data_IF_365360228271
#
_entry.id   IF_365360228271
#
_cell.length_a   1.000
_cell.length_b   1.000
_cell.length_c   1.000
_cell.angle_alpha   90.00
_cell.angle_beta   90.00
_cell.angle_gamma   90.00
#
_symmetry.space_group_name_H-M   'P 1'
#
loop_
_entity.id
_entity.type
_entity.pdbx_description
1 polymer ?
#
# COMPACT_ATOMS: atom_id res chain seq x y z
N UNK A 1 -4.99 21.01 -1.22
CA UNK A 1 -3.34 21.68 -1.69
C UNK A 1 -2.78 20.86 -0.60
N UNK A 2 -1.41 19.35 -1.12
CA UNK A 2 -1.42 18.30 -0.95
C UNK A 2 0.19 18.64 -0.44
N UNK A 3 0.50 18.69 1.05
CA UNK A 3 1.71 18.63 0.86
C UNK A 3 2.22 17.51 2.38
N UNK A 4 2.97 16.75 1.84
CA UNK A 4 3.53 15.33 2.59
C UNK A 4 4.77 15.86 2.88
N UNK A 5 5.04 16.18 4.57
CA UNK A 5 5.80 16.48 5.01
C UNK A 5 6.87 14.75 5.38
N UNK A 6 7.70 14.78 5.28
CA UNK A 6 8.61 13.68 5.73
C UNK A 6 9.06 13.83 7.42
N UNK A 7 9.03 13.05 8.11
CA UNK A 7 9.63 13.07 9.21
C UNK A 7 10.50 12.41 9.68
N UNK A 8 11.60 12.15 10.11
CA UNK A 8 12.58 11.82 10.58
C UNK A 8 12.27 10.90 11.91
N UNK A 9 12.76 9.78 11.74
CA UNK A 9 12.75 7.81 12.72
C UNK A 9 13.59 8.54 13.38
N UNK A 10 12.87 8.55 15.08
CA UNK A 10 13.43 8.22 16.12
C UNK A 10 12.71 7.32 16.67
N UNK A 11 13.17 5.87 17.94
CA UNK A 11 13.02 5.17 19.05
C UNK A 11 12.77 3.77 18.72
N UNK A 12 12.97 2.67 18.85
CA UNK A 12 12.81 1.16 19.29
C UNK A 12 12.29 1.23 20.51
N UNK A 13 11.17 0.56 20.73
CA UNK A 13 11.03 -0.86 21.65
C UNK A 13 9.97 -1.55 21.86
N UNK A 14 9.67 -2.92 21.60
CA UNK A 14 9.62 -4.15 22.34
C UNK A 14 7.97 -4.82 21.66
N UNK A 15 7.27 -4.91 21.07
CA UNK A 15 6.26 -6.04 21.27
C UNK A 15 6.70 -6.79 21.92
N UNK A 16 5.65 -7.42 22.73
CA UNK A 16 4.59 -9.33 23.05
C UNK A 16 3.94 -9.71 21.87
N UNK A 17 3.96 -11.18 22.42
CA UNK A 17 3.58 -11.82 21.02
C UNK A 17 2.22 -12.17 21.04
N UNK A 18 1.16 -11.84 20.30
CA UNK A 18 -0.31 -12.55 20.21
C UNK A 18 -0.33 -13.74 19.03
N UNK A 19 -0.85 -14.60 18.87
CA UNK A 19 -0.74 -15.74 18.34
C UNK A 19 -2.06 -16.23 17.76
N UNK A 20 -1.95 -15.67 15.98
CA UNK A 20 -3.23 -15.63 15.46
C UNK A 20 -2.20 -17.11 14.45
N UNK A 21 -3.54 -18.07 14.38
CA UNK A 21 -3.07 -19.11 13.73
C UNK A 21 -3.69 -18.55 11.87
N UNK A 22 -2.78 -18.48 10.96
CA UNK A 22 -3.02 -18.10 10.01
C UNK A 22 -2.55 -19.93 9.12
N UNK A 23 -2.93 -20.21 8.02
CA UNK A 23 -2.11 -21.51 7.69
C UNK A 23 -1.28 -20.62 6.47
N UNK A 24 0.20 -20.75 7.14
CA UNK A 24 1.30 -19.70 6.03
C UNK A 24 1.94 -21.14 5.09
N UNK A 25 2.00 -21.18 4.42
CA UNK A 25 2.71 -21.54 3.18
C UNK A 25 4.04 -21.29 3.93
N UNK A 26 4.95 -21.58 5.39
CA UNK A 26 6.37 -21.49 5.73
C UNK A 26 6.99 -21.50 4.52
N UNK A 27 7.27 -20.37 4.11
CA UNK A 27 8.78 -19.77 3.71
C UNK A 27 9.71 -19.76 4.95
N UNK A 28 10.54 -20.77 5.38
CA UNK A 28 11.40 -20.53 6.27
C UNK A 28 11.86 -19.18 6.02
N UNK A 29 11.91 -18.34 7.76
CA UNK A 29 12.04 -17.10 7.38
C UNK A 29 13.79 -16.86 7.11
N UNK A 30 14.25 -16.99 5.58
CA UNK A 30 15.45 -16.20 5.66
C UNK A 30 15.87 -17.26 4.25
N UNK A 31 15.50 -18.03 4.37
CA UNK A 31 15.47 -18.48 2.42
C UNK A 31 15.27 -18.16 1.49
N UNK A 32 16.48 -17.48 0.41
CA UNK A 32 16.31 -17.03 -0.72
C UNK A 32 15.32 -17.67 -1.65
N UNK A 33 13.98 -17.12 -1.98
CA UNK A 33 13.30 -17.76 -2.74
C UNK A 33 13.47 -18.09 -3.79
N UNK A 34 13.44 -19.53 -4.53
CA UNK A 34 13.76 -19.86 -5.64
C UNK A 34 12.31 -19.00 -6.49
N UNK A 35 12.50 -18.70 -8.10
CA UNK A 35 11.34 -18.02 -8.90
C UNK A 35 11.60 -19.54 -10.42
N UNK A 36 10.83 -18.59 -10.86
CA UNK A 36 10.30 -19.32 -12.38
C UNK A 36 10.10 -18.15 -13.14
N UNK A 37 10.81 -18.53 -14.78
CA UNK A 37 10.23 -17.65 -16.08
C UNK A 37 9.34 -18.75 -16.35
N UNK A 38 7.68 -17.86 -16.69
CA UNK A 38 6.71 -18.83 -17.17
C UNK A 38 6.95 -18.89 -18.75
N UNK A 39 7.69 -17.50 -19.25
CA UNK A 39 7.89 -17.71 -20.60
C UNK A 39 9.12 -16.95 -20.87
N UNK A 40 9.78 -17.02 -22.26
CA UNK A 40 11.23 -16.81 -22.98
C UNK A 40 10.66 -16.09 -24.06
N UNK A 41 10.41 -14.44 -24.62
CA UNK A 41 10.62 -14.50 -25.81
C UNK A 41 11.59 -13.28 -26.43
N UNK A 42 11.23 -13.07 -28.11
CA UNK A 42 12.31 -12.13 -28.09
C UNK A 42 13.28 -12.88 -28.97
N UNK A 43 13.79 -14.24 -28.46
CA UNK A 43 14.70 -15.19 -28.55
C UNK A 43 14.64 -15.75 -29.80
N UNK A 44 15.69 -15.74 -31.11
CA UNK A 44 15.77 -16.73 -32.22
C UNK A 44 15.65 -18.04 -31.77
N UNK A 45 14.84 -18.48 -33.03
CA UNK A 45 14.30 -19.63 -32.51
C UNK A 45 15.72 -20.94 -32.06
N UNK A 46 16.84 -20.45 -33.00
CA UNK A 46 18.04 -21.23 -32.72
C UNK A 46 18.54 -21.43 -31.24
N UNK A 47 18.40 -19.92 -30.38
CA UNK A 47 18.72 -19.54 -29.63
C UNK A 47 18.04 -20.21 -28.46
N UNK A 48 16.76 -20.47 -28.79
CA UNK A 48 15.58 -20.61 -27.24
C UNK A 48 16.27 -22.02 -26.46
N UNK A 49 16.87 -22.87 -27.12
CA UNK A 49 17.47 -23.87 -25.74
C UNK A 49 18.13 -23.87 -25.00
N UNK A 50 19.50 -22.48 -25.53
CA UNK A 50 20.52 -22.14 -24.54
C UNK A 50 19.51 -21.20 -23.60
N UNK A 51 19.03 -20.53 -23.83
CA UNK A 51 18.02 -19.72 -22.58
C UNK A 51 17.22 -20.37 -21.95
N UNK A 52 16.32 -21.50 -22.20
CA UNK A 52 15.74 -22.71 -21.70
C UNK A 52 16.34 -23.19 -20.41
N UNK A 53 18.04 -23.99 -20.78
CA UNK A 53 18.58 -24.56 -20.32
C UNK A 53 19.39 -23.46 -19.74
N UNK A 54 19.76 -22.48 -19.31
CA UNK A 54 20.46 -21.63 -18.44
C UNK A 54 19.75 -21.02 -17.23
N UNK A 55 18.32 -20.30 -17.90
CA UNK A 55 17.39 -19.85 -17.21
C UNK A 55 15.94 -20.28 -16.89
N UNK A 56 15.51 -21.25 -17.74
CA UNK A 56 14.11 -21.58 -17.78
C UNK A 56 13.52 -22.86 -16.71
N UNK A 57 14.30 -23.32 -16.10
CA UNK A 57 14.18 -24.64 -15.20
C UNK A 57 14.54 -24.24 -13.50
N UNK A 58 13.62 -24.10 -12.84
CA UNK A 58 13.64 -23.77 -11.55
C UNK A 58 12.39 -23.64 -11.02
N UNK A 59 12.37 -24.67 -9.82
CA UNK A 59 10.96 -25.15 -8.82
C UNK A 59 10.83 -23.78 -8.26
N UNK A 60 9.72 -22.72 -8.13
CA UNK A 60 9.43 -21.69 -7.84
C UNK A 60 9.11 -21.94 -6.53
N UNK A 61 9.40 -21.23 -5.03
CA UNK A 61 8.72 -21.02 -3.99
C UNK A 61 8.04 -19.88 -3.88
N UNK A 62 8.24 -18.62 -4.70
CA UNK A 62 7.80 -17.37 -4.78
C UNK A 62 6.07 -17.49 -5.45
N UNK A 63 5.63 -16.68 -5.46
CA UNK A 63 3.87 -16.34 -5.28
C UNK A 63 3.58 -15.74 -6.95
N UNK A 64 4.92 -15.34 -7.76
CA UNK A 64 5.04 -15.03 -9.01
C UNK A 64 5.66 -15.57 -9.92
N UNK A 65 5.40 -15.06 -11.46
CA UNK A 65 6.06 -15.91 -12.18
C UNK A 65 7.42 -14.46 -12.73
N UNK A 66 8.28 -15.11 -13.30
CA UNK A 66 8.99 -14.22 -14.17
C UNK A 66 8.55 -14.38 -15.78
N UNK A 67 9.07 -13.37 -16.51
CA UNK A 67 8.91 -13.09 -17.71
C UNK A 67 10.40 -12.70 -18.72
N UNK A 68 10.95 -13.62 -19.79
CA UNK A 68 12.40 -12.87 -19.99
C UNK A 68 11.69 -12.46 -21.59
N UNK A 69 12.39 -11.10 -21.81
CA UNK A 69 12.27 -10.44 -23.23
C UNK A 69 13.40 -10.14 -24.02
N UNK A 70 14.01 -10.70 -24.63
CA UNK A 70 15.12 -10.13 -25.76
C UNK A 70 14.72 -9.40 -26.07
N UNK A 71 15.52 -8.20 -26.11
CA UNK A 71 14.87 -6.86 -26.80
C UNK A 71 16.18 -6.80 -28.21
N UNK A 72 17.54 -7.08 -27.95
CA UNK A 72 18.75 -7.17 -28.84
C UNK A 72 19.27 -8.17 -28.86
N UNK A 73 19.65 -8.83 -29.79
CA UNK A 73 20.22 -10.11 -30.24
C UNK A 73 20.78 -10.12 -31.79
N UNK A 74 21.71 -9.32 -32.04
CA UNK A 74 22.43 -9.24 -33.13
C UNK A 74 24.16 -8.50 -33.18
N UNK A 75 24.65 -9.23 -34.49
CA UNK A 75 26.16 -8.17 -34.70
C UNK A 75 25.73 -7.18 -35.12
N UNK A 76 26.56 -6.13 -34.51
CA UNK A 76 26.78 -4.79 -35.21
C UNK A 76 27.77 -4.65 -36.30
N UNK A 77 29.07 -5.68 -35.80
CA UNK A 77 29.74 -5.58 -36.75
C UNK A 77 30.50 -7.24 -36.69
N UNK A 78 31.58 -7.33 -37.15
CA UNK A 78 31.79 -8.61 -37.67
C UNK A 78 33.03 -8.82 -36.31
N UNK A 79 33.13 -8.32 -35.44
CA UNK A 79 33.78 -8.27 -34.35
C UNK A 79 32.82 -7.92 -32.67
N UNK A 80 31.75 -7.41 -32.72
CA UNK A 80 31.31 -7.13 -31.95
C UNK A 80 29.37 -7.87 -31.96
N UNK A 81 29.04 -8.53 -30.48
CA UNK A 81 27.86 -8.64 -30.78
C UNK A 81 27.27 -7.74 -29.77
N UNK A 82 25.82 -7.76 -29.68
CA UNK A 82 25.55 -6.76 -28.50
C UNK A 82 23.96 -7.87 -28.42
N UNK A 83 23.93 -7.46 -27.13
CA UNK A 83 22.33 -8.34 -26.66
C UNK A 83 21.87 -7.63 -25.38
N UNK A 84 20.57 -7.12 -25.52
CA UNK A 84 19.94 -7.14 -24.52
C UNK A 84 18.42 -7.59 -24.08
N UNK A 85 17.99 -8.01 -22.62
CA UNK A 85 17.28 -8.55 -22.20
C UNK A 85 16.57 -8.22 -21.01
N UNK A 86 15.43 -7.77 -21.15
CA UNK A 86 14.40 -7.30 -19.80
C UNK A 86 13.49 -8.95 -19.17
N UNK A 87 13.63 -8.64 -18.03
CA UNK A 87 12.91 -9.57 -17.40
C UNK A 87 11.71 -8.51 -16.34
N UNK A 88 10.74 -9.17 -16.76
CA UNK A 88 9.70 -9.09 -15.75
C UNK A 88 9.10 -9.86 -14.94
N UNK A 89 8.23 -8.91 -13.82
CA UNK A 89 7.69 -9.81 -12.82
C UNK A 89 6.22 -9.76 -13.36
N UNK A 90 5.54 -11.22 -12.78
CA UNK A 90 4.34 -11.50 -13.31
C UNK A 90 3.05 -11.54 -12.37
N UNK A 91 2.35 -10.76 -11.69
CA UNK A 91 1.92 -11.29 -10.17
C UNK A 91 0.48 -9.50 -10.77
N UNK A 92 -0.56 -9.98 -9.60
CA UNK A 92 -1.39 -8.96 -9.23
C UNK A 92 -1.83 -8.50 -10.67
N UNK A 93 -2.73 -9.12 -11.45
CA UNK A 93 -2.71 -8.84 -13.00
C UNK A 93 -3.56 -7.39 -13.66
N UNK A 94 -3.10 -6.47 -12.62
CA UNK A 94 -4.02 -5.18 -13.21
C UNK A 94 -3.29 -4.42 -14.20
N UNK A 95 -1.70 -4.56 -14.14
CA UNK A 95 -1.45 -3.55 -15.20
C UNK A 95 -0.18 -4.33 -16.14
N UNK A 96 -0.60 -5.60 -16.43
CA UNK A 96 -0.01 -6.91 -16.45
C UNK A 96 1.97 -7.20 -16.01
N UNK A 97 2.70 -7.49 -16.78
CA UNK A 97 4.31 -7.67 -16.44
C UNK A 97 4.73 -6.51 -16.04
N UNK A 98 6.21 -6.34 -14.78
CA UNK A 98 6.36 -5.17 -14.24
C UNK A 98 7.65 -5.37 -14.62
N UNK A 99 8.56 -4.60 -15.13
CA UNK A 99 9.98 -4.50 -15.86
C UNK A 99 10.40 -4.86 -13.97
N UNK A 100 11.12 -5.46 -14.01
CA UNK A 100 12.01 -5.78 -12.84
C UNK A 100 13.64 -5.70 -12.98
N UNK A 101 13.87 -6.08 -14.09
CA UNK A 101 15.47 -6.04 -14.40
C UNK A 101 16.13 -5.84 -16.16
N UNK A 102 17.51 -5.14 -15.54
CA UNK A 102 17.34 -4.91 -17.39
C UNK A 102 18.55 -5.44 -17.97
N UNK A 103 19.41 -6.11 -18.46
CA UNK A 103 20.48 -6.51 -18.70
C UNK A 103 20.86 -6.04 -20.32
N UNK A 104 22.10 -5.75 -20.34
CA UNK A 104 22.76 -5.19 -21.28
C UNK A 104 24.04 -5.53 -21.58
N UNK A 105 24.81 -6.65 -22.58
CA UNK A 105 26.25 -6.22 -22.43
C UNK A 105 26.00 -6.99 -24.30
N UNK A 106 27.95 -6.77 -24.28
CA UNK A 106 28.45 -6.66 -25.53
C UNK A 106 29.73 -7.73 -25.89
N UNK A 107 29.50 -8.19 -26.62
CA UNK A 107 30.74 -9.64 -26.67
C UNK A 107 31.74 -9.16 -28.09
N UNK A 108 32.97 -9.29 -27.65
CA UNK A 108 33.40 -9.52 -28.75
C UNK A 108 33.88 -10.45 -29.44
N UNK A 109 33.86 -10.50 -30.83
CA UNK A 109 33.74 -12.03 -31.48
C UNK A 109 35.21 -12.08 -32.10
N UNK A 110 35.76 -13.12 -32.88
CA UNK A 110 36.57 -13.42 -33.53
C UNK A 110 36.38 -14.35 -34.37
N UNK A 111 36.64 -13.50 -35.92
CA UNK A 111 36.84 -13.89 -36.88
C UNK A 111 35.87 -15.46 -37.53
N UNK A 112 34.71 -15.12 -38.34
CA UNK A 112 33.90 -16.44 -38.42
C UNK A 112 34.19 -17.04 -39.64
N UNK A 113 33.49 -18.81 -39.26
CA UNK A 113 33.30 -19.10 -40.64
C UNK A 113 32.09 -19.15 -41.26
N UNK A 114 31.47 -19.09 -39.98
CA UNK A 114 29.88 -18.87 -40.20
C UNK A 114 28.63 -17.95 -39.65
N UNK A 115 28.02 -18.00 -39.85
CA UNK A 115 27.08 -16.52 -39.14
C UNK A 115 26.18 -17.72 -38.21
N UNK A 116 25.78 -19.17 -38.70
CA UNK A 116 24.75 -19.90 -38.04
C UNK A 116 25.31 -20.56 -36.51
N UNK A 117 26.48 -20.61 -36.82
CA UNK A 117 27.69 -21.49 -36.16
C UNK A 117 28.13 -20.03 -34.68
N UNK A 118 28.28 -19.01 -34.74
CA UNK A 118 28.52 -17.94 -34.03
C UNK A 118 27.36 -17.27 -33.66
N UNK A 119 26.14 -17.63 -33.91
CA UNK A 119 25.04 -17.40 -33.09
C UNK A 119 24.52 -18.18 -31.97
N UNK A 120 24.88 -19.42 -32.05
CA UNK A 120 24.40 -20.43 -31.01
C UNK A 120 25.88 -20.39 -30.06
N UNK A 121 26.62 -20.38 -30.11
CA UNK A 121 28.16 -19.37 -29.39
C UNK A 121 27.35 -18.10 -28.51
N UNK A 122 27.23 -17.45 -29.14
CA UNK A 122 26.61 -16.15 -28.26
C UNK A 122 25.09 -15.86 -27.87
N UNK A 123 24.64 -16.82 -28.06
CA UNK A 123 23.00 -17.43 -27.09
C UNK A 123 23.63 -18.45 -26.25
N UNK A 124 24.74 -19.01 -26.62
CA UNK A 124 25.23 -19.53 -25.19
C UNK A 124 25.69 -18.61 -24.61
N UNK A 125 26.38 -17.83 -24.71
CA UNK A 125 27.43 -16.65 -23.98
C UNK A 125 26.68 -15.62 -23.08
N UNK A 126 25.68 -15.29 -24.00
CA UNK A 126 24.51 -14.51 -23.22
C UNK A 126 23.91 -14.83 -22.23
N UNK A 127 23.37 -16.37 -22.61
CA UNK A 127 22.40 -17.18 -21.47
C UNK A 127 23.02 -16.89 -20.37
N UNK A 128 24.39 -17.17 -20.83
CA UNK A 128 25.23 -18.00 -19.51
C UNK A 128 25.17 -16.48 -18.50
N UNK A 129 25.92 -15.56 -19.30
CA UNK A 129 25.72 -13.91 -18.69
C UNK A 129 25.10 -13.32 -18.07
N UNK A 130 23.94 -13.48 -18.88
CA UNK A 130 22.40 -13.26 -17.99
C UNK A 130 22.06 -13.96 -16.60
N UNK A 131 22.23 -15.10 -16.61
CA UNK A 131 21.79 -16.09 -15.99
C UNK A 131 22.64 -15.56 -14.62
N UNK A 132 24.00 -15.71 -15.10
CA UNK A 132 24.97 -15.10 -13.76
C UNK A 132 24.74 -13.97 -13.37
N UNK A 133 24.53 -13.49 -13.83
CA UNK A 133 24.35 -11.80 -13.02
C UNK A 133 22.52 -11.82 -13.09
N UNK A 134 22.01 -12.34 -13.08
CA UNK A 134 20.51 -12.19 -12.65
C UNK A 134 20.28 -13.22 -11.39
N UNK A 135 21.13 -13.96 -11.37
CA UNK A 135 21.14 -14.80 -9.90
C UNK A 135 21.96 -14.03 -8.83
N UNK A 136 23.10 -13.21 -9.08
CA UNK A 136 23.73 -12.56 -8.63
C UNK A 136 22.58 -11.17 -7.57
N UNK A 137 22.35 -10.63 -8.99
CA UNK A 137 21.03 -9.86 -8.78
C UNK A 137 20.03 -9.85 -7.83
N UNK A 138 19.31 -11.04 -8.06
CA UNK A 138 18.21 -11.74 -7.48
C UNK A 138 18.30 -12.15 -6.02
N UNK A 139 20.21 -12.49 -5.59
CA UNK A 139 20.44 -12.92 -4.11
C UNK A 139 20.91 -11.85 -3.13
N UNK A 140 21.06 -10.55 -4.08
CA UNK A 140 20.63 -9.04 -3.29
C UNK A 140 19.68 -8.38 -2.80
N UNK A 141 18.99 -8.71 -3.78
CA UNK A 141 17.54 -7.86 -4.34
C UNK A 141 16.06 -8.38 -3.53
N UNK A 142 16.20 -9.66 -3.65
CA UNK A 142 14.69 -10.64 -3.54
C UNK A 142 14.43 -10.28 -2.17
N UNK A 143 14.48 -9.63 -1.31
CA UNK A 143 14.16 -9.12 0.04
C UNK A 143 13.53 -7.85 0.26
N UNK A 144 14.27 -7.38 -1.34
CA UNK A 144 14.55 -5.59 -1.15
C UNK A 144 13.56 -4.58 -1.73
N UNK A 145 13.39 -5.33 -2.94
CA UNK A 145 12.78 -4.46 -4.18
C UNK A 145 11.17 -4.92 -3.68
N UNK A 146 10.60 -3.91 -3.73
CA UNK A 146 9.13 -3.88 -3.60
C UNK A 146 8.02 -4.90 -4.10
N UNK A 147 8.93 -5.11 -5.80
CA UNK A 147 8.15 -6.20 -6.36
C UNK A 147 8.38 -8.06 -6.65
N UNK A 148 9.00 -8.16 -5.27
CA UNK A 148 9.34 -9.52 -5.00
C UNK A 148 8.74 -9.84 -3.58
N UNK A 149 7.95 -9.22 -3.22
CA UNK A 149 7.47 -8.88 -1.65
C UNK A 149 6.95 -10.51 -1.79
N UNK A 150 7.20 -11.07 -0.88
CA UNK A 150 5.84 -12.44 -1.02
C UNK A 150 4.57 -11.93 0.23
N UNK A 151 4.65 -11.13 0.71
CA UNK A 151 3.61 -11.07 1.68
C UNK A 151 3.61 -9.91 2.37
N UNK A 152 2.05 -9.05 2.34
CA UNK A 152 1.74 -7.93 3.31
C UNK A 152 1.34 -8.55 4.77
N UNK A 153 1.94 -7.46 5.67
CA UNK A 153 1.67 -7.99 7.06
C UNK A 153 1.20 -6.17 7.25
N UNK A 154 -0.08 -6.25 7.65
CA UNK A 154 -0.64 -4.85 8.21
C UNK A 154 -0.55 -5.30 9.64
N UNK A 155 -0.17 -4.11 10.50
CA UNK A 155 -0.06 -4.16 11.97
C UNK A 155 -0.75 -2.78 12.17
N UNK A 156 -1.86 -2.88 12.91
CA UNK A 156 -2.39 -1.26 13.31
C UNK A 156 -1.88 -0.74 14.58
N UNK A 157 -1.33 0.30 14.49
CA UNK A 157 -1.20 0.64 15.85
C UNK A 157 -2.14 1.31 16.56
N UNK A 158 -1.95 2.12 17.61
CA UNK A 158 -2.85 2.32 18.79
C UNK A 158 -3.00 3.86 18.28
N UNK A 159 -4.40 4.09 17.85
CA UNK A 159 -4.98 5.72 17.63
C UNK A 159 -4.22 6.29 18.15
N UNK A 160 -3.90 7.72 17.17
CA UNK A 160 -2.82 8.72 17.56
C UNK A 160 -3.49 9.53 18.38
N UNK A 161 -2.79 9.54 19.34
CA UNK A 161 -3.10 10.80 20.93
C UNK A 161 -2.02 11.44 21.09
N UNK A 162 -2.07 12.56 20.81
CA UNK A 162 -0.62 13.60 21.03
C UNK A 162 -0.24 13.50 22.34
N UNK A 163 1.10 13.57 22.74
CA UNK A 163 1.81 13.71 23.81
C UNK A 163 1.53 14.70 24.83
N UNK A 164 1.39 15.65 24.55
CA UNK A 164 0.35 17.24 24.79
C UNK A 164 -0.61 17.47 23.63
N UNK A 165 -1.64 18.55 23.99
CA UNK A 165 -2.90 18.48 23.94
C UNK A 165 -2.70 19.37 22.55
N UNK A 166 -2.90 19.47 21.52
CA UNK A 166 -2.80 20.35 19.91
C UNK A 166 -3.73 21.78 20.43
N UNK A 167 -3.13 22.92 20.50
CA UNK A 167 -4.16 23.74 20.53
C UNK A 167 -5.60 23.46 19.80
N UNK A 168 -5.25 23.66 18.09
CA UNK A 168 -6.63 23.16 17.48
C UNK A 168 -7.32 22.15 17.45
N UNK A 169 -6.30 21.22 17.02
CA UNK A 169 -7.23 19.50 16.98
C UNK A 169 -7.49 18.96 18.55
N UNK A 170 -8.78 18.07 18.29
CA UNK A 170 -9.62 17.57 19.56
C UNK A 170 -9.09 15.91 19.14
N UNK A 171 -8.28 15.22 19.69
CA UNK A 171 -8.44 13.74 19.15
C UNK A 171 -9.55 12.80 19.79
N UNK A 172 -10.26 11.92 19.34
CA UNK A 172 -10.82 11.51 19.83
C UNK A 172 -10.24 10.36 20.63
N UNK A 173 -11.31 10.28 21.81
CA UNK A 173 -10.55 9.31 23.10
C UNK A 173 -9.81 10.59 24.02
N UNK A 174 -9.11 11.87 23.55
CA UNK A 174 -8.31 12.56 24.52
C UNK A 174 -9.06 13.02 26.19
N UNK A 175 -10.06 13.53 25.18
CA UNK A 175 -11.35 13.84 26.56
C UNK A 175 -12.26 13.95 25.54
N UNK A 176 -13.45 13.92 26.93
CA UNK A 176 -15.18 13.96 26.18
C UNK A 176 -15.21 15.61 25.25
N UNK A 177 -15.75 15.45 24.04
CA UNK A 177 -16.04 16.40 23.58
C UNK A 177 -17.20 17.86 24.27
N UNK A 178 -17.15 19.10 24.45
CA UNK A 178 -17.30 19.93 25.00
C UNK A 178 -17.87 21.60 24.30
N UNK A 179 -18.52 22.12 24.60
CA UNK A 179 -19.00 23.59 24.03
C UNK A 179 -18.05 24.21 23.94
N UNK A 180 -16.78 24.21 24.73
CA UNK A 180 -15.10 24.74 25.28
C UNK A 180 -14.58 24.29 23.58
N UNK A 181 -14.33 23.43 23.02
CA UNK A 181 -14.04 23.05 21.43
C UNK A 181 -14.19 23.64 20.49
N UNK A 182 -15.84 24.37 20.81
CA UNK A 182 -16.03 25.28 19.70
C UNK A 182 -15.44 26.61 19.48
N UNK A 183 -14.71 26.54 18.62
CA UNK A 183 -13.25 28.23 19.11
C UNK A 183 -13.77 28.96 17.70
N UNK A 184 -14.53 28.58 16.91
CA UNK A 184 -14.90 29.21 15.22
C UNK A 184 -15.74 30.11 15.31
N UNK A 185 -15.89 30.99 14.92
CA UNK A 185 -17.14 32.01 14.82
C UNK A 185 -18.23 31.90 14.22
N UNK A 186 -19.25 31.53 14.30
CA UNK A 186 -20.68 31.17 13.99
C UNK A 186 -20.87 32.19 12.67
N UNK A 187 -20.88 31.70 11.01
CA UNK A 187 -21.60 32.52 9.92
C UNK A 187 -22.45 33.61 9.80
N UNK A 188 -22.53 34.39 10.01
CA UNK A 188 -23.72 35.36 10.15
C UNK A 188 -25.08 34.68 8.86
N UNK A 189 -25.67 34.60 9.32
CA UNK A 189 -27.09 34.01 8.23
C UNK A 189 -27.23 32.58 8.35
N UNK A 190 -26.45 31.72 8.82
CA UNK A 190 -26.39 30.66 9.09
C UNK A 190 -28.21 30.03 9.91
N UNK A 191 -28.62 29.26 9.45
CA UNK A 191 -29.99 28.58 9.52
C UNK A 191 -29.62 27.61 11.00
N UNK A 192 -28.57 26.78 10.91
CA UNK A 192 -27.58 25.75 12.04
C UNK A 192 -27.37 26.55 13.41
N UNK A 193 -27.92 25.69 13.96
CA UNK A 193 -27.78 26.46 15.72
C UNK A 193 -26.33 26.03 15.85
N UNK A 194 -24.95 25.09 15.41
CA UNK A 194 -23.57 24.46 15.99
C UNK A 194 -23.17 23.77 14.68
N UNK A 195 -22.30 23.63 14.04
CA UNK A 195 -21.13 22.68 13.06
C UNK A 195 -20.32 22.19 13.50
N UNK A 196 -19.73 20.92 13.76
CA UNK A 196 -18.44 20.49 14.50
C UNK A 196 -17.86 20.17 12.64
N UNK A 197 -16.61 20.32 12.48
CA UNK A 197 -15.77 19.78 11.50
C UNK A 197 -14.82 18.32 12.22
N UNK A 198 -15.19 17.39 11.90
CA UNK A 198 -14.43 16.22 12.26
C UNK A 198 -14.43 15.57 11.33
N UNK A 199 -13.17 14.64 10.98
CA UNK A 199 -12.58 14.01 10.35
C UNK A 199 -11.59 12.66 10.58
N UNK A 200 -11.15 11.86 9.81
CA UNK A 200 -10.30 11.03 10.07
C UNK A 200 -9.57 11.06 8.87
N UNK A 201 -8.02 10.77 9.35
CA UNK A 201 -6.97 10.31 8.67
C UNK A 201 -6.05 9.13 8.67
N UNK A 202 -5.42 8.44 8.27
CA UNK A 202 -3.96 7.83 8.48
C UNK A 202 -2.90 8.12 8.09
N UNK A 203 -2.17 7.55 8.52
CA UNK A 203 -0.42 7.48 8.12
C UNK A 203 0.04 5.97 8.00
N UNK A 204 0.62 5.29 7.01
CA UNK A 204 1.50 4.01 7.12
C UNK A 204 3.13 4.25 7.17
N UNK A 205 3.30 3.40 7.50
CA UNK A 205 5.02 3.53 7.56
C UNK A 205 5.62 2.12 6.86
N UNK A 206 5.17 1.95 5.55
CA UNK A 206 5.65 0.73 4.67
C UNK A 206 7.36 0.16 4.73
N UNK A 207 8.04 -1.02 5.42
CA UNK A 207 9.04 -1.07 5.16
C UNK A 207 9.08 -2.25 4.55
N UNK A 208 10.13 -3.18 4.29
CA UNK A 208 10.28 -4.46 3.80
C UNK A 208 11.77 -4.82 4.61
N UNK A 209 11.16 -5.79 5.11
CA UNK A 209 12.42 -6.93 5.19
C UNK A 209 12.00 -8.76 5.56
N UNK A 210 13.14 -9.06 4.78
CA UNK A 210 13.33 -10.46 4.54
C UNK A 210 12.20 -10.60 3.32
N UNK A 211 11.87 -10.51 2.64
CA UNK A 211 10.78 -10.35 1.57
C UNK A 211 9.55 -9.93 2.29
N UNK A 212 9.08 -9.90 3.38
CA UNK A 212 7.91 -9.45 4.04
C UNK A 212 7.57 -7.89 4.16
N UNK A 213 6.37 -6.95 3.49
CA UNK A 213 6.10 -5.79 3.91
C UNK A 213 5.09 -5.67 5.13
N UNK A 214 6.15 -5.52 6.09
CA UNK A 214 5.39 -4.51 7.05
C UNK A 214 5.04 -2.87 6.88
N UNK A 215 3.41 -3.27 7.16
CA UNK A 215 2.72 -2.36 6.82
C UNK A 215 1.91 -1.46 8.26
N UNK A 216 2.98 -0.80 9.44
CA UNK A 216 2.42 -0.28 10.34
C UNK A 216 1.33 1.00 9.73
N UNK A 217 0.21 1.42 10.42
CA UNK A 217 -0.78 1.90 10.39
C UNK A 217 -1.40 2.12 11.22
N UNK A 218 -1.61 3.92 11.30
CA UNK A 218 -1.65 4.57 12.66
C UNK A 218 -3.09 5.55 12.21
N UNK A 219 -4.15 5.42 12.92
CA UNK A 219 -5.27 6.45 12.57
C UNK A 219 -5.06 7.09 13.35
N UNK A 220 -6.32 8.51 12.79
CA UNK A 220 -5.93 9.94 14.24
C UNK A 220 -7.99 9.57 13.24
N UNK A 221 -8.18 10.21 14.65
CA UNK A 221 -9.78 10.30 14.62
C UNK A 221 -10.25 11.68 15.20
N UNK A 222 -10.22 12.72 14.68
CA UNK A 222 -10.54 14.72 15.24
C UNK A 222 -11.39 15.22 14.90
N UNK A 223 -11.62 16.16 15.72
CA UNK A 223 -12.07 17.17 15.28
C UNK A 223 -10.93 18.68 15.38
N UNK A 224 -11.52 19.82 14.85
CA UNK A 224 -11.19 21.14 14.27
C UNK A 224 -11.65 21.77 15.16
N UNK A 225 -11.21 22.89 16.20
CA UNK A 225 -11.77 23.34 17.03
C UNK A 225 -11.79 24.97 16.08
N UNK A 226 -11.11 25.36 15.62
CA UNK A 226 -11.16 26.77 14.64
C UNK A 226 -11.90 26.19 13.21
N UNK A 227 -12.10 25.09 13.13
CA UNK A 227 -13.41 25.07 12.05
C UNK A 227 -14.82 24.82 12.64
N UNK A 228 -14.97 24.28 13.83
CA UNK A 228 -15.86 24.17 14.52
C UNK A 228 -16.87 25.33 15.21
N UNK A 229 -18.19 25.78 15.36
CA UNK A 229 -18.87 26.95 15.62
C UNK A 229 -19.82 26.18 16.71
N UNK A 230 -20.58 26.96 17.30
CA UNK A 230 -21.75 27.33 17.99
C UNK A 230 -22.10 28.83 17.98
N UNK A 231 -23.79 28.60 18.20
CA UNK A 231 -24.40 30.41 18.17
C UNK A 231 -24.77 29.94 19.93
N UNK A 232 -24.60 31.23 20.80
CA UNK A 232 -25.23 31.08 21.74
C UNK A 232 -26.28 30.21 22.38
N UNK A 233 -26.55 29.90 23.78
CA UNK A 233 -27.59 29.43 24.13
C UNK A 233 -28.48 28.17 23.87
N UNK A 234 -27.70 27.34 23.47
CA UNK A 234 -27.80 26.25 22.63
C UNK A 234 -28.60 25.41 23.94
N UNK A 235 -29.66 24.19 23.88
CA UNK A 235 -29.79 23.34 24.70
C UNK A 235 -28.57 22.43 25.09
N UNK A 236 -28.54 21.66 25.59
CA UNK A 236 -27.57 19.94 26.23
C UNK A 236 -27.88 19.49 24.74
N UNK A 237 -28.79 18.89 24.22
CA UNK A 237 -29.21 17.63 23.20
C UNK A 237 -28.61 18.48 21.76
N UNK A 238 -28.25 19.95 22.21
CA UNK A 238 -27.86 20.50 20.33
C UNK A 238 -25.75 19.83 20.53
N UNK A 239 -25.34 19.61 21.46
CA UNK A 239 -23.84 19.17 21.86
C UNK A 239 -23.85 17.63 21.66
N UNK A 240 -25.21 17.22 22.16
CA UNK A 240 -25.42 15.44 22.03
C UNK A 240 -25.37 15.56 20.18
N UNK A 241 -25.73 15.81 19.53
CA UNK A 241 -26.38 16.11 18.44
C UNK A 241 -24.83 15.82 17.66
N UNK A 242 -23.69 17.11 17.97
CA UNK A 242 -22.49 17.38 17.49
C UNK A 242 -21.41 15.80 17.82
N UNK A 243 -21.88 15.41 18.98
CA UNK A 243 -21.20 14.15 19.77
C UNK A 243 -21.62 13.08 18.73
N UNK A 244 -22.53 13.27 18.38
CA UNK A 244 -22.89 11.97 17.89
C UNK A 244 -22.34 11.63 16.34
N UNK A 245 -22.19 12.91 15.69
CA UNK A 245 -20.75 13.35 14.13
C UNK A 245 -19.83 13.06 14.50
N UNK A 246 -19.05 13.35 15.54
CA UNK A 246 -18.04 12.40 15.64
C UNK A 246 -17.78 11.14 15.79
N UNK A 247 -18.59 10.87 16.33
CA UNK A 247 -18.87 9.23 17.24
C UNK A 247 -19.22 8.80 15.71
N UNK A 248 -19.87 9.26 14.37
CA UNK A 248 -20.03 8.56 13.05
C UNK A 248 -18.42 8.94 12.39
N UNK A 249 -17.68 9.39 13.29
CA UNK A 249 -16.25 9.74 12.20
C UNK A 249 -16.00 8.95 12.73
N UNK A 250 -15.53 8.65 13.76
CA UNK A 250 -14.96 7.34 14.68
C UNK A 250 -14.83 6.14 13.92
N UNK A 251 -16.67 5.69 13.83
CA UNK A 251 -17.26 4.63 13.22
C UNK A 251 -16.68 4.50 12.05
N UNK A 252 -16.63 5.20 11.14
CA UNK A 252 -15.61 5.48 9.75
C UNK A 252 -14.40 4.99 9.99
N UNK A 253 -13.52 5.26 10.84
CA UNK A 253 -12.24 4.62 10.82
C UNK A 253 -12.09 3.47 11.19
N UNK A 254 -13.23 2.99 11.96
CA UNK A 254 -13.54 1.63 12.59
C UNK A 254 -13.61 0.46 11.05
N UNK A 255 -14.40 1.15 10.61
CA UNK A 255 -14.92 0.39 9.79
C UNK A 255 -13.64 0.45 8.85
N UNK A 256 -12.71 1.04 8.11
CA UNK A 256 -11.55 1.56 7.54
C UNK A 256 -10.77 0.21 8.03
N UNK A 257 -10.29 0.10 9.35
CA UNK A 257 -9.91 -0.55 9.86
C UNK A 257 -10.16 -2.37 10.07
N UNK A 258 -11.40 -2.51 9.97
CA UNK A 258 -11.87 -4.10 9.81
C UNK A 258 -11.93 -4.29 8.77
N UNK A 259 -12.08 -3.49 7.37
CA UNK A 259 -11.82 -3.81 6.11
C UNK A 259 -10.60 -4.07 6.02
N UNK A 260 -9.67 -3.35 5.73
CA UNK A 260 -7.89 -3.43 5.77
C UNK A 260 -7.85 -4.66 6.54
N UNK A 261 -8.33 -5.01 7.59
CA UNK A 261 -7.67 -6.73 8.27
C UNK A 261 -8.53 -8.06 7.79
N UNK A 262 -9.53 -7.96 7.04
CA UNK A 262 -10.18 -8.98 6.65
C UNK A 262 -10.09 -9.22 4.99
N UNK A 263 -8.72 -7.82 4.24
CA UNK A 263 -8.11 -8.37 3.00
C UNK A 263 -6.67 -8.76 3.11
N UNK A 264 -6.73 -9.59 2.08
CA UNK A 264 -5.39 -9.91 1.47
C UNK A 264 -4.81 -8.80 0.75
N UNK A 265 -3.47 -7.45 1.38
CA UNK A 265 -3.58 -6.45 0.12
C UNK A 265 -2.07 -7.08 -0.72
N UNK A 266 -2.65 -6.61 -1.67
CA UNK A 266 -1.45 -7.27 -3.14
C UNK A 266 -0.20 -6.47 -2.44
N UNK A 267 0.81 -7.29 -2.67
CA UNK A 267 2.18 -6.81 -2.28
C UNK A 267 2.26 -5.31 -3.40
N UNK A 268 2.21 -5.52 -4.76
CA UNK A 268 1.91 -3.98 -5.45
C UNK A 268 1.55 -2.97 -5.85
N UNK A 269 0.33 -3.69 -5.61
CA UNK A 269 -1.02 -2.30 -5.32
C UNK A 269 -1.54 -2.01 -4.03
N UNK A 270 -0.71 -2.28 -2.60
CA UNK A 270 -1.46 -2.27 -1.00
C UNK A 270 -1.51 -0.57 -0.87
N UNK A 271 -0.63 0.63 -1.29
CA UNK A 271 -1.01 1.57 -1.14
C UNK A 271 -2.49 2.28 -2.04
N UNK A 272 -2.69 1.95 -3.49
CA UNK A 272 -3.83 1.88 -4.09
C UNK A 272 -4.92 1.25 -2.87
N UNK A 273 -4.53 0.23 -2.81
CA UNK A 273 -5.82 -0.60 -2.09
C UNK A 273 -6.49 0.62 -0.85
N UNK A 274 -5.36 0.32 0.18
CA UNK A 274 -5.24 1.36 1.31
C UNK A 274 -6.24 2.45 1.32
N UNK A 275 -5.75 3.28 -0.09
CA UNK A 275 -6.27 4.67 -0.61
C UNK A 275 -7.70 4.24 -0.92
N UNK A 276 -8.21 3.44 -1.50
CA UNK A 276 -9.57 3.07 -2.26
C UNK A 276 -10.07 2.50 -1.06
N UNK A 277 -9.99 2.12 0.26
CA UNK A 277 -10.81 1.53 1.22
C UNK A 277 -10.82 2.81 2.24
N UNK A 278 -10.12 3.47 2.06
CA UNK A 278 -10.19 4.88 2.84
C UNK A 278 -11.20 5.98 2.39
N UNK A 279 -11.03 5.92 1.03
CA UNK A 279 -12.32 6.84 0.10
C UNK A 279 -13.45 6.04 0.31
N UNK A 280 -13.75 4.98 0.76
CA UNK A 280 -14.85 4.10 0.52
C UNK A 280 -15.96 4.62 2.52
N UNK A 281 -14.75 4.63 3.07
CA UNK A 281 -14.79 4.50 4.49
C UNK A 281 -15.35 6.20 4.61
N UNK A 282 -14.49 7.29 3.91
CA UNK A 282 -15.27 8.43 3.91
C UNK A 282 -15.95 8.94 3.05
N UNK A 283 -16.40 8.43 2.20
CA UNK A 283 -17.77 8.60 1.20
C UNK A 283 -19.05 7.43 2.21
N UNK A 284 -19.00 7.05 3.13
CA UNK A 284 -19.83 6.25 3.88
C UNK A 284 -20.05 6.90 4.98
N UNK A 285 -18.88 7.95 5.48
CA UNK A 285 -18.67 8.33 6.97
C UNK A 285 -19.97 10.28 6.28
N UNK A 286 -19.84 10.82 4.99
CA UNK A 286 -19.96 11.38 5.05
C UNK A 286 -21.39 10.87 4.56
N UNK A 287 -22.33 10.32 3.84
CA UNK A 287 -23.38 10.20 3.73
C UNK A 287 -24.05 9.51 5.08
N UNK A 288 -23.79 9.14 5.90
CA UNK A 288 -24.41 8.72 7.22
C UNK A 288 -24.49 10.02 8.00
N UNK A 289 -23.41 11.11 8.14
CA UNK A 289 -23.58 12.39 8.59
C UNK A 289 -25.01 13.22 8.17
N UNK A 290 -24.80 13.11 6.33
CA UNK A 290 -25.99 13.79 6.18
C UNK A 290 -27.63 13.08 6.42
N UNK A 291 -27.54 12.01 6.36
CA UNK A 291 -28.55 11.05 6.62
C UNK A 291 -29.32 11.21 8.28
N UNK A 292 -28.08 11.41 8.85
CA UNK A 292 -28.18 11.36 10.65
C UNK A 292 -28.87 13.32 10.54
N UNK A 293 -28.23 14.18 9.86
CA UNK A 293 -28.71 15.40 10.08
C UNK A 293 -30.29 15.65 9.54
N UNK A 294 -30.54 14.52 8.49
CA UNK A 294 -31.85 14.53 7.45
C UNK A 294 -33.01 14.12 8.65
N UNK A 295 -32.71 13.19 9.09
CA UNK A 295 -33.40 12.25 10.24
C UNK A 295 -34.01 12.90 11.18
N UNK A 296 -32.82 13.50 11.46
CA UNK A 296 -33.24 14.04 12.87
C UNK A 296 -33.37 15.46 12.73
N UNK A 297 -33.76 16.37 11.77
CA UNK A 297 -34.40 17.72 11.20
C UNK A 297 -33.11 18.44 11.99
N UNK A 298 -31.60 18.03 11.84
CA UNK A 298 -30.29 18.26 12.32
C UNK A 298 -30.57 18.55 13.92
N UNK A 299 -31.01 17.65 14.60
CA UNK A 299 -31.07 17.99 16.19
C UNK A 299 -32.34 18.31 16.63
N UNK A 300 -33.14 18.89 15.73
CA UNK A 300 -34.74 19.18 16.05
C UNK A 300 -35.63 17.97 16.69
N UNK A 301 -35.37 16.65 16.29
CA UNK A 301 -36.35 15.68 16.51
C UNK A 301 -35.41 14.84 17.44
N UNK A 302 -35.88 15.12 18.97
CA UNK A 302 -35.30 14.34 19.77
C UNK A 302 -35.34 12.85 19.99
N UNK A 303 -36.48 11.88 19.24
CA UNK A 303 -36.50 10.23 19.18
C UNK A 303 -35.65 10.38 18.27
N UNK A 304 -35.66 10.60 17.06
CA UNK A 304 -34.53 10.15 16.07
C UNK A 304 -33.49 10.39 16.56
N UNK A 305 -32.96 11.43 17.14
CA UNK A 305 -31.43 11.64 17.59
C UNK A 305 -31.29 10.38 18.36
N UNK A 306 -31.71 10.09 19.52
CA UNK A 306 -31.46 9.05 20.28
C UNK A 306 -31.58 7.56 19.86
N UNK A 307 -32.27 6.91 18.63
CA UNK A 307 -31.68 5.86 17.48
C UNK A 307 -30.66 6.18 17.77
N UNK A 308 -29.99 6.87 16.91
CA UNK A 308 -28.70 7.67 16.32
C UNK A 308 -27.60 6.99 17.43
N UNK A 309 -27.74 7.94 18.51
CA UNK A 309 -27.11 8.08 20.18
C UNK A 309 -27.13 6.50 20.36
N UNK A 310 -27.85 5.92 20.16
CA UNK A 310 -27.98 4.16 20.81
C UNK A 310 -27.02 3.47 19.91
N UNK A 311 -27.10 3.30 18.51
CA UNK A 311 -26.54 3.26 17.25
C UNK A 311 -25.13 3.29 17.41
N UNK A 312 -24.39 4.62 17.87
CA UNK A 312 -23.04 4.78 17.80
C UNK A 312 -22.99 4.63 19.40
N UNK A 313 -23.45 4.08 20.33
CA UNK A 313 -23.14 4.48 21.83
C UNK A 313 -21.92 3.72 22.23
#
# INVERSE_FOLDING_TARGET
>A
MFTTIWAKNTHKKHLIAGAFYFIFSLLAVGQIPTFRFQSIGGTPAHSLPYFQKYIGKQASTADFDLQMQVKEFEFKSKDLFQFHADIFVVRDTISGPQLLYSYKSQFKTQGYKSKAEHGEEMAKLSSQSLSERFNAWWKNNWDRDPKLIQEVRVDFLPDYLPQKAEEDTLFYGQKTLDWGDFKSKSYPGSRFAAQIFSNFEYHAFPKIEKGILYLPIQVKVYMLRSHSWKKENLPDRALEHELTHFKITHQAAQQFKDQIKRMKLRPLWYDSELQWWFLDAYRWMNNTQKTYDTETGHGIHPVEQEKWNDKFR
#
